data_IF_389098365787
#
_entry.id   IF_389098365787
#
_cell.length_a   1.000
_cell.length_b   1.000
_cell.length_c   1.000
_cell.angle_alpha   90.00
_cell.angle_beta   90.00
_cell.angle_gamma   90.00
#
_symmetry.space_group_name_H-M   'P 1'
#
loop_
_entity.id
_entity.type
_entity.pdbx_description
1 polymer ?
#
# COMPACT_ATOMS: atom_id res chain seq x y z
N UNK A 1 -30.83 -85.63 -33.05
CA UNK A 1 -29.42 -85.08 -32.19
C UNK A 1 -28.39 -84.06 -33.39
N UNK A 2 -28.97 -82.59 -32.72
CA UNK A 2 -28.47 -81.70 -32.95
C UNK A 2 -27.39 -81.24 -31.90
N UNK A 3 -26.23 -80.89 -32.18
CA UNK A 3 -25.16 -80.42 -31.17
C UNK A 3 -25.06 -78.85 -31.41
N UNK A 4 -25.44 -78.56 -29.94
CA UNK A 4 -25.25 -76.68 -30.03
C UNK A 4 -23.89 -76.55 -29.44
N UNK A 5 -23.14 -75.77 -30.33
CA UNK A 5 -21.48 -75.86 -30.78
C UNK A 5 -21.81 -74.11 -29.64
N UNK A 6 -21.35 -74.42 -28.48
CA UNK A 6 -21.09 -73.26 -27.16
C UNK A 6 -19.86 -72.37 -27.29
N UNK A 7 -19.85 -72.14 -28.65
CA UNK A 7 -17.98 -71.12 -29.27
C UNK A 7 -18.12 -69.94 -29.34
N UNK A 8 -19.73 -69.14 -28.92
CA UNK A 8 -19.32 -67.70 -29.08
C UNK A 8 -20.75 -67.19 -28.40
N UNK A 9 -20.29 -66.95 -27.07
CA UNK A 9 -21.13 -66.31 -25.95
C UNK A 9 -20.08 -65.50 -25.88
N UNK A 10 -19.68 -64.20 -26.94
CA UNK A 10 -19.18 -62.91 -26.58
C UNK A 10 -19.55 -62.48 -25.23
N UNK A 11 -19.28 -62.82 -23.99
CA UNK A 11 -20.29 -61.87 -23.02
C UNK A 11 -19.49 -60.07 -23.14
N UNK A 12 -19.99 -59.27 -23.51
CA UNK A 12 -19.56 -57.73 -23.98
C UNK A 12 -19.85 -57.35 -22.26
N UNK A 13 -18.79 -57.56 -21.44
CA UNK A 13 -18.73 -56.74 -20.54
C UNK A 13 -18.32 -55.63 -20.71
N UNK A 14 -19.52 -54.23 -21.00
CA UNK A 14 -19.29 -52.90 -20.97
C UNK A 14 -19.02 -52.32 -19.38
N UNK A 15 -17.37 -52.42 -19.02
CA UNK A 15 -16.95 -51.53 -18.06
C UNK A 15 -18.17 -50.24 -17.53
N UNK A 16 -19.14 -50.47 -16.97
CA UNK A 16 -19.85 -49.30 -16.19
C UNK A 16 -18.58 -48.27 -16.27
N UNK A 17 -18.15 -47.45 -16.48
CA UNK A 17 -17.73 -46.27 -16.12
C UNK A 17 -18.42 -45.35 -15.21
N UNK A 18 -18.07 -45.75 -14.08
CA UNK A 18 -18.24 -45.28 -12.37
C UNK A 18 -17.46 -43.75 -12.87
N UNK A 19 -18.04 -43.05 -13.68
CA UNK A 19 -16.84 -41.49 -13.17
C UNK A 19 -17.37 -41.16 -12.03
N UNK A 20 -16.10 -41.71 -10.88
CA UNK A 20 -16.24 -41.01 -9.72
C UNK A 20 -16.05 -39.60 -10.18
N UNK A 21 -16.96 -38.86 -9.78
CA UNK A 21 -17.18 -37.39 -9.77
C UNK A 21 -15.78 -37.47 -9.22
N UNK A 22 -14.71 -36.71 -9.12
CA UNK A 22 -13.44 -36.24 -7.77
C UNK A 22 -14.55 -34.77 -7.94
N UNK A 23 -15.26 -34.85 -6.70
CA UNK A 23 -15.12 -33.52 -5.92
C UNK A 23 -13.89 -33.02 -6.10
N UNK A 24 -13.74 -32.04 -6.87
CA UNK A 24 -12.74 -30.23 -7.01
C UNK A 24 -13.04 -30.34 -5.65
N UNK A 25 -12.18 -30.55 -4.50
CA UNK A 25 -11.99 -29.82 -3.48
C UNK A 25 -11.36 -28.30 -3.53
N UNK A 26 -12.34 -27.26 -4.24
CA UNK A 26 -12.11 -26.48 -4.43
C UNK A 26 -11.57 -25.64 -3.09
N UNK A 27 -10.55 -25.87 -3.68
CA UNK A 27 -9.68 -25.39 -2.00
C UNK A 27 -9.62 -23.79 -2.18
N UNK A 28 -10.10 -23.23 -2.15
CA UNK A 28 -10.87 -21.82 -1.99
C UNK A 28 -10.32 -21.38 -0.28
N UNK A 29 -9.16 -21.98 -0.16
CA UNK A 29 -8.86 -21.43 0.75
C UNK A 29 -8.11 -19.98 0.77
N UNK A 30 -8.60 -18.89 0.22
CA UNK A 30 -8.35 -17.92 -0.17
C UNK A 30 -7.79 -17.74 1.76
N UNK A 31 -6.15 -17.91 2.01
CA UNK A 31 -6.35 -17.33 3.62
C UNK A 31 -6.49 -16.15 4.17
N UNK A 32 -7.74 -16.12 4.79
CA UNK A 32 -8.22 -15.17 5.74
C UNK A 32 -7.42 -14.93 6.75
N UNK A 33 -7.19 -13.78 6.63
CA UNK A 33 -6.75 -13.32 8.10
C UNK A 33 -7.70 -12.82 9.23
N UNK A 34 -8.05 -13.24 10.20
CA UNK A 34 -8.66 -12.81 11.24
C UNK A 34 -7.78 -12.29 11.89
N UNK A 35 -8.33 -10.77 12.07
CA UNK A 35 -7.90 -9.80 13.58
C UNK A 35 -8.55 -10.15 14.85
N UNK A 36 -7.58 -10.68 15.44
CA UNK A 36 -9.00 -10.69 16.88
C UNK A 36 -9.04 -10.07 17.54
N UNK A 37 -9.19 -8.46 16.96
CA UNK A 37 -8.97 -7.57 17.86
C UNK A 37 -10.55 -7.26 18.78
N UNK A 38 -11.54 -8.04 18.59
CA UNK A 38 -12.93 -7.87 19.12
C UNK A 38 -13.24 -9.68 19.26
N UNK A 39 -14.57 -9.87 20.08
CA UNK A 39 -15.38 -10.81 20.00
C UNK A 39 -16.15 -11.43 18.82
N UNK A 40 -15.70 -10.70 17.60
CA UNK A 40 -16.92 -10.69 16.34
C UNK A 40 -16.96 -11.83 15.56
N UNK A 41 -15.83 -12.46 15.64
CA UNK A 41 -15.65 -13.84 14.98
C UNK A 41 -15.23 -15.02 16.02
N UNK A 42 -15.62 -14.64 17.23
CA UNK A 42 -16.17 -15.45 18.88
C UNK A 42 -17.21 -16.40 19.02
N UNK A 43 -17.20 -16.94 18.12
CA UNK A 43 -19.23 -17.85 18.31
C UNK A 43 -19.05 -18.30 20.12
N UNK A 44 -18.04 -19.02 20.38
CA UNK A 44 -17.86 -19.45 21.58
C UNK A 44 -16.77 -19.88 22.35
N UNK A 45 -16.46 -19.13 23.57
CA UNK A 45 -15.82 -19.69 24.43
C UNK A 45 -15.60 -20.81 25.39
N UNK A 46 -14.14 -21.57 26.13
CA UNK A 46 -14.32 -22.45 26.83
C UNK A 46 -13.02 -22.46 27.05
N UNK A 47 -12.56 -22.90 28.36
CA UNK A 47 -11.37 -22.93 28.85
C UNK A 47 -10.42 -21.82 28.44
N UNK A 48 -10.79 -20.55 27.64
CA UNK A 48 -9.66 -19.98 26.79
C UNK A 48 -9.86 -18.49 27.81
N UNK A 49 -8.53 -17.67 27.89
CA UNK A 49 -8.66 -16.43 28.11
C UNK A 49 -8.34 -15.67 27.08
N UNK A 50 -8.64 -14.47 26.97
CA UNK A 50 -7.68 -13.52 26.08
C UNK A 50 -6.16 -12.54 26.61
N UNK A 51 -5.28 -12.95 25.99
CA UNK A 51 -3.87 -12.37 26.78
C UNK A 51 -3.58 -11.77 25.45
N UNK A 52 -3.40 -10.33 25.91
CA UNK A 52 -3.18 -9.14 25.43
C UNK A 52 -1.44 -9.14 25.52
N UNK A 53 -0.92 -9.25 24.45
CA UNK A 53 0.56 -8.78 24.10
C UNK A 53 1.29 -8.04 23.73
N UNK A 54 1.24 -7.04 24.48
CA UNK A 54 2.10 -5.32 23.98
C UNK A 54 3.32 -5.70 22.66
N UNK A 55 3.65 -4.83 22.12
CA UNK A 55 4.55 -4.56 21.34
C UNK A 55 5.35 -3.89 22.27
N UNK A 56 6.73 -4.39 22.45
CA UNK A 56 8.00 -3.71 22.61
C UNK A 56 8.66 -3.18 21.77
N UNK A 57 9.10 -2.25 21.83
CA UNK A 57 10.09 -0.84 21.46
C UNK A 57 11.46 -1.91 21.24
N UNK A 58 11.58 -1.94 19.65
CA UNK A 58 12.76 -2.33 19.62
C UNK A 58 14.08 -1.65 20.21
N UNK A 59 14.13 0.41 20.19
CA UNK A 59 15.14 0.78 20.57
C UNK A 59 14.61 2.43 21.22
N UNK A 60 15.23 2.73 22.18
CA UNK A 60 14.97 4.27 22.80
C UNK A 60 15.13 5.04 21.73
N UNK A 61 15.95 4.73 20.33
CA UNK A 61 16.40 5.65 19.47
C UNK A 61 15.35 5.40 17.93
N UNK A 62 15.21 6.33 17.26
CA UNK A 62 14.55 6.20 15.92
C UNK A 62 15.50 5.39 14.90
N UNK A 63 14.44 4.28 14.52
CA UNK A 63 15.25 3.67 13.64
C UNK A 63 16.09 4.31 12.12
N UNK A 64 15.43 4.73 11.94
CA UNK A 64 15.66 6.68 10.61
C UNK A 64 15.68 8.01 11.37
N UNK A 65 16.63 8.73 11.40
CA UNK A 65 16.23 9.74 11.74
C UNK A 65 16.65 11.09 10.81
N UNK A 66 16.43 11.94 11.23
CA UNK A 66 16.10 13.27 10.97
C UNK A 66 18.14 13.80 10.98
N UNK A 67 18.76 13.44 9.45
CA UNK A 67 19.95 13.50 9.39
C UNK A 67 21.03 14.08 8.21
N UNK A 68 19.50 14.79 7.24
CA UNK A 68 20.16 15.16 6.34
C UNK A 68 19.37 16.59 6.80
N UNK A 69 20.12 17.39 5.47
CA UNK A 69 19.90 19.19 5.63
C UNK A 69 18.46 19.50 5.10
N UNK A 70 17.49 19.03 4.55
CA UNK A 70 16.18 19.47 4.02
C UNK A 70 15.28 17.92 4.90
N UNK A 71 16.20 17.50 6.45
CA UNK A 71 15.04 16.98 7.78
C UNK A 71 15.54 17.14 8.81
N UNK A 72 14.68 18.44 8.95
CA UNK A 72 14.38 19.05 10.10
C UNK A 72 13.68 18.54 11.24
N UNK A 73 12.75 17.76 10.23
CA UNK A 73 11.31 16.53 11.31
C UNK A 73 11.20 15.37 9.65
N UNK A 74 11.05 14.36 10.67
CA UNK A 74 10.40 12.94 9.43
C UNK A 74 9.61 12.63 10.19
N UNK A 75 8.48 12.26 9.47
CA UNK A 75 6.99 11.27 9.47
C UNK A 75 6.85 11.11 8.54
N UNK A 76 5.86 9.96 8.97
CA UNK A 76 4.19 9.76 8.26
C UNK A 76 5.45 8.57 7.25
N UNK A 77 5.55 7.36 7.63
CA UNK A 77 6.42 5.81 7.15
C UNK A 77 5.39 4.90 6.64
N UNK A 78 5.87 4.84 5.49
CA UNK A 78 5.12 3.49 4.49
C UNK A 78 6.72 2.90 3.98
N UNK A 79 5.71 1.75 4.14
CA UNK A 79 7.38 0.44 4.16
C UNK A 79 6.77 -0.64 3.57
N UNK A 80 7.69 -1.47 2.67
CA UNK A 80 7.49 -2.30 1.68
C UNK A 80 8.52 -3.27 1.25
N UNK A 81 8.23 -4.78 1.65
CA UNK A 81 9.06 -5.75 1.94
C UNK A 81 9.06 -6.20 0.63
N UNK A 82 10.11 -6.09 -0.33
CA UNK A 82 9.76 -7.03 -1.51
C UNK A 82 10.24 -8.06 -1.29
N UNK A 83 9.13 -9.10 -1.92
CA UNK A 83 9.26 -10.41 -1.92
C UNK A 83 10.32 -11.13 -2.73
N UNK A 84 10.20 -10.68 -4.06
CA UNK A 84 11.44 -10.56 -5.03
C UNK A 84 13.03 -10.90 -4.32
N UNK A 85 13.14 -10.21 -3.66
CA UNK A 85 14.65 -9.96 -3.33
C UNK A 85 14.83 -9.55 -1.70
N UNK A 86 13.55 -9.42 -0.63
CA UNK A 86 13.58 -9.33 0.83
C UNK A 86 13.94 -8.33 1.68
N UNK A 87 14.49 -7.22 0.42
CA UNK A 87 14.75 -5.41 0.47
C UNK A 87 13.59 -4.76 1.18
N UNK A 88 13.91 -4.44 1.68
CA UNK A 88 13.00 -3.43 2.61
C UNK A 88 13.16 -1.84 1.85
N UNK A 89 11.82 -1.23 1.10
CA UNK A 89 11.67 0.13 0.48
C UNK A 89 10.84 1.16 1.51
N UNK A 90 11.45 2.23 2.36
CA UNK A 90 10.78 2.83 3.02
C UNK A 90 10.54 4.56 2.22
N UNK A 91 9.34 5.23 2.36
CA UNK A 91 8.98 5.96 2.09
C UNK A 91 8.61 7.24 3.04
N UNK A 92 9.28 8.09 3.14
CA UNK A 92 8.51 9.07 4.47
C UNK A 92 9.01 10.44 4.20
N UNK A 93 8.24 11.52 4.78
CA UNK A 93 7.80 12.96 4.93
C UNK A 93 9.03 13.58 5.44
N UNK A 94 9.66 14.51 4.87
CA UNK A 94 10.67 14.97 5.58
C UNK A 94 10.76 16.61 5.67
N UNK A 95 10.63 17.28 6.55
CA UNK A 95 10.34 18.93 6.45
C UNK A 95 11.74 19.69 7.02
N UNK A 96 12.40 20.80 5.55
CA UNK A 96 13.19 21.38 6.00
C UNK A 96 13.41 22.49 6.59
N UNK A 97 12.19 22.56 7.53
CA UNK A 97 11.88 23.69 8.55
C UNK A 97 10.80 23.64 8.54
N UNK A 98 10.18 25.27 8.24
CA UNK A 98 8.53 25.18 8.05
C UNK A 98 7.45 25.67 7.01
N UNK A 99 8.69 25.78 6.07
CA UNK A 99 8.32 25.92 4.56
C UNK A 99 8.51 24.56 3.86
N UNK A 100 7.18 24.03 3.17
CA UNK A 100 7.05 22.83 2.54
C UNK A 100 7.73 21.53 3.04
N UNK A 101 7.07 20.46 2.84
CA UNK A 101 7.72 19.06 2.83
C UNK A 101 7.84 18.45 1.43
N UNK A 102 8.81 17.19 1.91
CA UNK A 102 9.56 16.25 0.99
C UNK A 102 8.91 14.79 0.90
N UNK A 103 8.65 14.41 -0.02
CA UNK A 103 8.49 12.84 0.09
C UNK A 103 10.26 12.28 -0.73
N UNK A 104 10.57 11.55 0.23
CA UNK A 104 12.23 11.05 0.62
C UNK A 104 11.71 9.47 0.52
N UNK A 105 12.99 9.04 0.05
CA UNK A 105 13.13 7.58 0.01
C UNK A 105 14.43 6.92 0.94
N UNK A 106 14.38 5.23 1.43
CA UNK A 106 15.47 5.03 1.92
C UNK A 106 15.34 3.44 1.33
N UNK A 107 15.89 2.70 2.05
CA UNK A 107 15.89 1.33 1.37
C UNK A 107 16.66 0.80 2.65
N UNK A 108 16.33 -0.57 2.92
CA UNK A 108 17.30 -1.75 4.24
C UNK A 108 17.25 -2.82 3.17
N UNK A 109 18.27 -3.60 4.07
CA UNK A 109 18.22 -5.21 3.75
C UNK A 109 17.57 -5.80 5.21
N UNK A 110 17.40 -5.44 6.34
CA UNK A 110 17.35 -5.78 7.39
C UNK A 110 15.79 -5.12 7.88
N UNK A 111 15.91 -3.93 7.52
CA UNK A 111 14.44 -3.38 8.00
C UNK A 111 14.77 -2.23 9.19
N UNK A 112 16.55 -2.48 9.92
CA UNK A 112 16.25 -1.61 10.92
C UNK A 112 17.99 -0.55 10.88
N UNK A 113 18.52 -0.96 9.74
CA UNK A 113 19.80 -0.35 9.16
C UNK A 113 19.25 0.68 8.08
N UNK A 114 18.77 1.29 7.72
CA UNK A 114 18.43 2.54 6.21
C UNK A 114 19.54 2.96 5.77
N UNK A 115 19.65 2.81 5.00
CA UNK A 115 20.37 3.51 3.90
C UNK A 115 19.68 4.83 2.92
N UNK A 116 19.90 5.99 2.83
CA UNK A 116 19.40 7.43 2.27
C UNK A 116 20.18 7.18 0.68
N UNK A 117 19.63 6.93 -0.01
CA UNK A 117 20.86 6.85 -1.23
C UNK A 117 20.50 8.36 -2.13
N UNK A 118 21.44 8.38 -2.96
CA UNK A 118 21.53 9.72 -3.80
C UNK A 118 20.47 9.31 -5.06
N UNK A 119 19.59 9.99 -5.40
CA UNK A 119 18.38 9.44 -6.14
C UNK A 119 18.70 10.75 -7.15
N UNK A 120 18.69 11.71 -7.61
CA UNK A 120 18.92 12.98 -7.87
C UNK A 120 17.85 13.04 -8.53
N UNK A 121 16.73 13.60 -8.21
CA UNK A 121 14.89 13.56 -9.02
C UNK A 121 14.70 14.84 -8.51
N UNK A 122 15.22 15.63 -7.47
CA UNK A 122 15.15 17.31 -7.00
C UNK A 122 15.99 17.91 -6.13
N UNK A 123 16.32 19.09 -7.33
CA UNK A 123 17.32 20.08 -5.98
C UNK A 123 16.90 20.41 -5.28
N UNK A 124 17.70 20.32 -4.12
CA UNK A 124 18.10 21.22 -2.40
C UNK A 124 19.22 21.65 -2.56
N UNK A 125 19.02 23.20 -2.71
CA UNK A 125 19.80 24.28 -2.34
C UNK A 125 21.36 24.22 -3.52
N UNK A 126 21.01 24.02 -4.38
CA UNK A 126 21.67 23.65 -5.96
C UNK A 126 22.73 22.37 -5.64
N UNK A 127 22.40 21.64 -5.18
CA UNK A 127 22.36 20.03 -4.98
C UNK A 127 21.27 18.99 -5.34
N UNK A 128 21.88 17.65 -6.33
CA UNK A 128 20.96 17.14 -6.28
C UNK A 128 21.46 15.86 -5.59
N UNK A 129 22.12 15.83 -5.16
CA UNK A 129 22.66 14.54 -4.02
C UNK A 129 21.97 14.51 -2.77
N UNK A 130 20.28 13.65 -2.96
CA UNK A 130 19.60 13.58 -1.84
C UNK A 130 18.73 12.46 -2.30
N UNK A 131 18.10 12.26 -1.49
CA UNK A 131 16.80 10.95 -1.21
C UNK A 131 15.56 11.45 -1.73
N UNK A 132 15.13 12.99 -2.09
CA UNK A 132 14.15 13.90 -2.23
C UNK A 132 13.23 12.78 -3.76
N UNK A 133 11.87 12.53 -3.47
CA UNK A 133 11.09 12.33 -4.71
C UNK A 133 10.47 13.32 -5.42
N UNK A 134 9.87 14.01 -4.38
CA UNK A 134 8.82 15.13 -4.94
C UNK A 134 8.64 16.31 -3.30
N UNK A 135 8.62 17.48 -4.13
CA UNK A 135 7.53 18.73 -3.30
C UNK A 135 6.53 18.38 -2.80
N UNK A 136 6.22 18.82 -1.68
CA UNK A 136 4.75 19.06 -1.11
C UNK A 136 3.70 17.88 -1.25
N UNK A 137 4.31 16.66 -1.20
CA UNK A 137 3.02 15.45 -0.57
C UNK A 137 3.26 15.19 0.70
N UNK A 138 2.28 16.46 1.28
CA UNK A 138 1.61 15.99 2.45
C UNK A 138 1.08 15.04 2.92
N UNK A 139 1.11 14.21 4.13
CA UNK A 139 0.51 13.35 5.00
C UNK A 139 0.87 11.84 3.62
N UNK A 140 1.75 12.06 2.77
CA UNK A 140 1.96 11.11 1.93
C UNK A 140 1.91 9.50 2.42
N UNK A 141 1.44 8.90 1.90
CA UNK A 141 1.40 7.38 1.86
C UNK A 141 0.96 6.46 0.72
N UNK A 142 2.31 5.83 0.57
CA UNK A 142 2.71 4.91 -0.19
C UNK A 142 1.98 3.06 0.07
N UNK A 143 1.71 2.48 -1.08
CA UNK A 143 1.29 0.89 -1.40
C UNK A 143 1.47 0.54 -2.24
N UNK A 144 2.13 -0.93 -2.02
CA UNK A 144 2.17 -1.81 -3.66
C UNK A 144 1.04 -2.58 -3.51
N UNK A 145 0.19 -2.52 -4.63
CA UNK A 145 -1.05 -3.16 -5.26
C UNK A 145 0.13 -4.01 -6.51
N UNK A 146 -0.24 -5.17 -6.06
CA UNK A 146 0.35 -6.56 -6.86
C UNK A 146 -0.74 -6.81 -7.73
N UNK A 147 -2.10 -6.72 -7.59
CA UNK A 147 -3.21 -7.31 -8.90
C UNK A 147 -3.27 -6.33 -9.94
N UNK A 148 -2.44 -5.04 -9.89
CA UNK A 148 -2.86 -4.01 -10.63
C UNK A 148 -2.33 -4.51 -11.82
N UNK A 149 -3.28 -4.54 -13.03
CA UNK A 149 -2.85 -4.92 -14.25
C UNK A 149 -2.05 -4.28 -15.20
N UNK A 150 -1.75 -2.92 -14.61
CA UNK A 150 -0.38 -2.08 -14.87
C UNK A 150 0.52 -1.97 -14.05
N UNK A 151 1.81 -2.64 -14.86
CA UNK A 151 2.40 -2.85 -14.26
C UNK A 151 3.45 -1.47 -13.49
N UNK A 152 2.95 -0.20 -14.69
CA UNK A 152 3.66 0.82 -13.98
C UNK A 152 2.54 2.04 -12.58
N UNK A 153 1.60 1.15 -12.59
CA UNK A 153 1.00 1.75 -11.06
C UNK A 153 0.54 0.84 -9.88
N UNK A 154 1.42 -0.12 -9.94
CA UNK A 154 1.72 -0.54 -8.82
C UNK A 154 2.01 -0.03 -7.59
N UNK A 155 3.15 0.54 -7.49
CA UNK A 155 3.23 1.65 -6.53
C UNK A 155 2.16 2.77 -6.80
N UNK A 156 1.33 3.49 -5.43
CA UNK A 156 0.63 4.33 -5.48
C UNK A 156 0.57 4.97 -4.44
N UNK A 157 0.73 6.63 -4.58
CA UNK A 157 1.05 7.10 -3.71
C UNK A 157 -0.24 8.05 -3.27
N UNK A 158 -0.79 8.21 -2.34
CA UNK A 158 -1.78 9.49 -1.97
C UNK A 158 -1.55 10.61 -1.08
N UNK A 159 -1.19 11.57 -1.36
CA UNK A 159 -0.96 13.06 -0.58
C UNK A 159 -1.80 14.12 -0.98
N UNK A 160 -1.30 15.15 0.29
CA UNK A 160 -2.52 16.40 0.16
C UNK A 160 -1.30 17.48 -0.60
N UNK A 161 -2.44 17.91 -1.92
CA UNK A 161 -1.32 18.89 -2.04
C UNK A 161 -2.30 20.40 -1.75
N UNK A 162 -1.39 21.05 -1.70
CA UNK A 162 -1.94 22.76 -1.41
C UNK A 162 -1.33 23.51 -2.38
N UNK A 163 0.00 23.43 -3.07
CA UNK A 163 0.42 24.42 -4.25
C UNK A 163 -0.43 24.49 -5.17
N UNK A 164 -1.03 25.54 -5.29
CA UNK A 164 -1.62 25.73 -6.84
C UNK A 164 -0.82 26.10 -7.34
N UNK A 165 0.56 26.67 -7.29
CA UNK A 165 0.97 27.00 -8.56
C UNK A 165 1.57 25.46 -9.25
N UNK A 166 1.56 24.43 -9.11
CA UNK A 166 1.90 23.01 -9.50
C UNK A 166 1.07 22.63 -10.64
N UNK A 167 -0.21 23.46 -10.99
CA UNK A 167 -1.01 23.00 -11.97
C UNK A 167 -2.10 22.50 -11.33
N UNK A 168 -2.16 22.42 -10.04
CA UNK A 168 -3.72 22.05 -9.62
C UNK A 168 -4.53 23.10 -9.44
N UNK A 169 -5.83 23.01 -9.54
CA UNK A 169 -6.79 24.08 -9.61
C UNK A 169 -7.33 24.52 -8.40
N UNK A 170 -7.13 23.44 -7.24
CA UNK A 170 -7.84 23.63 -6.38
C UNK A 170 -6.51 22.48 -4.77
N UNK A 171 -6.60 23.18 -3.55
CA UNK A 171 -5.81 21.95 -2.70
C UNK A 171 -6.78 21.11 -2.29
N UNK A 172 -5.96 19.80 -2.49
CA UNK A 172 -6.83 18.01 -1.70
C UNK A 172 -6.00 17.27 -2.19
N UNK A 173 -7.01 16.58 -1.81
CA UNK A 173 -6.24 15.11 -2.13
C UNK A 173 -5.76 14.67 -3.50
N UNK A 174 -4.91 14.17 -3.49
CA UNK A 174 -4.07 14.37 -5.16
C UNK A 174 -3.21 12.24 -5.23
N UNK A 175 -3.19 11.62 -5.95
CA UNK A 175 -2.58 10.66 -6.27
C UNK A 175 -1.26 10.48 -7.64
N UNK A 176 -0.20 9.98 -6.91
CA UNK A 176 0.43 9.23 -8.00
C UNK A 176 1.12 7.70 -7.99
N UNK A 177 1.67 7.41 -9.17
CA UNK A 177 2.03 6.11 -9.45
C UNK A 177 3.05 6.07 -9.95
N UNK A 178 3.52 4.74 -9.80
CA UNK A 178 5.23 4.21 -10.22
C UNK A 178 5.33 3.05 -10.21
N UNK A 179 6.51 2.55 -10.82
CA UNK A 179 6.59 1.31 -11.31
C UNK A 179 7.57 0.51 -10.62
N UNK A 180 8.44 1.54 -10.06
CA UNK A 180 9.63 1.29 -8.78
C UNK A 180 9.16 1.52 -7.54
N UNK A 181 8.49 2.34 -7.23
CA UNK A 181 8.53 3.48 -6.15
C UNK A 181 9.11 4.87 -5.71
N UNK A 182 10.30 5.19 -6.68
CA UNK A 182 10.94 6.15 -7.16
C UNK A 182 10.42 7.18 -7.86
N UNK A 183 10.37 6.91 -9.05
CA UNK A 183 9.92 7.63 -10.28
C UNK A 183 8.38 7.82 -10.68
N UNK A 184 7.69 8.81 -9.91
CA UNK A 184 6.78 9.19 -9.41
C UNK A 184 5.53 9.79 -10.79
N UNK A 185 4.78 9.83 -10.99
CA UNK A 185 3.70 10.16 -12.10
C UNK A 185 2.40 10.37 -11.73
N UNK A 186 2.47 12.10 -10.72
CA UNK A 186 1.16 12.32 -10.60
C UNK A 186 -0.22 12.04 -11.75
N UNK A 187 -0.52 11.94 -10.91
CA UNK A 187 -2.60 11.85 -11.93
C UNK A 187 -2.65 13.02 -12.56
N UNK A 188 -3.80 13.00 -13.82
CA UNK A 188 -3.83 14.40 -14.73
C UNK A 188 -5.06 14.88 -14.06
N UNK A 189 -5.70 14.34 -13.51
CA UNK A 189 -7.27 14.78 -12.48
C UNK A 189 -6.96 15.09 -11.45
N UNK A 190 -5.63 15.15 -10.74
CA UNK A 190 -5.44 16.08 -9.53
C UNK A 190 -6.13 17.21 -9.26
N UNK A 191 -6.47 17.96 -8.01
CA UNK A 191 -6.83 16.62 -6.96
C UNK A 191 -8.27 15.81 -7.18
N UNK A 192 -8.06 14.44 -6.76
CA UNK A 192 -9.23 13.48 -7.10
C UNK A 192 -10.35 13.76 -6.22
N UNK A 193 -10.13 14.47 -4.70
CA UNK A 193 -11.20 15.10 -3.96
C UNK A 193 -10.52 16.38 -3.56
N UNK A 194 -11.52 17.00 -3.71
CA UNK A 194 -11.20 18.88 -3.29
C UNK A 194 -11.30 18.80 -1.80
N UNK A 195 -10.78 20.39 -1.72
CA UNK A 195 -10.82 20.70 -0.14
C UNK A 195 -10.15 20.73 0.79
N UNK A 196 -10.09 21.87 1.79
CA UNK A 196 -8.75 21.94 2.67
C UNK A 196 -7.95 20.95 3.90
N UNK A 197 -6.87 20.97 3.99
CA UNK A 197 -6.26 20.27 5.10
C UNK A 197 -6.90 21.06 6.19
N UNK A 198 -7.80 20.17 6.66
CA UNK A 198 -8.03 21.51 8.24
C UNK A 198 -8.86 22.56 7.64
N UNK A 199 -10.38 23.16 8.37
CA UNK A 199 -11.20 23.86 7.84
C UNK A 199 -11.04 25.01 8.07
N UNK A 200 -9.91 25.21 8.92
CA UNK A 200 -9.42 26.19 9.63
C UNK A 200 -8.10 27.12 8.71
N UNK A 201 -7.69 26.44 7.77
CA UNK A 201 -6.19 26.36 7.70
C UNK A 201 -6.51 27.32 6.07
N UNK A 202 -7.21 26.87 5.71
CA UNK A 202 -7.76 27.73 4.22
C UNK A 202 -9.26 28.28 4.18
N UNK A 203 -9.41 29.47 3.71
CA UNK A 203 -11.24 29.68 3.63
C UNK A 203 -11.30 28.87 2.39
N UNK A 204 -12.67 28.53 2.64
CA UNK A 204 -13.56 28.04 1.48
C UNK A 204 -13.25 28.17 0.26
N UNK A 205 -13.16 27.78 -0.79
CA UNK A 205 -13.01 28.39 -2.02
C UNK A 205 -14.59 28.85 -2.65
N UNK A 206 -15.02 30.17 -2.72
CA UNK A 206 -16.38 30.81 -2.69
C UNK A 206 -17.05 29.66 -3.66
N UNK A 207 -16.67 28.56 -4.28
CA UNK A 207 -17.78 27.38 -4.47
C UNK A 207 -18.18 26.82 -3.69
N UNK A 208 -17.74 26.77 -2.44
CA UNK A 208 -17.75 25.85 -1.50
C UNK A 208 -18.63 26.37 0.02
N UNK A 209 -19.22 27.41 -0.09
CA UNK A 209 -19.72 28.55 0.95
C UNK A 209 -20.73 27.47 1.44
N UNK A 210 -21.31 26.44 1.11
CA UNK A 210 -22.16 25.66 1.57
C UNK A 210 -21.19 24.96 2.46
N UNK A 211 -20.43 24.00 2.60
CA UNK A 211 -19.24 23.42 3.81
C UNK A 211 -19.27 24.08 5.18
N UNK A 212 -19.41 25.29 4.53
CA UNK A 212 -18.94 26.56 6.03
C UNK A 212 -20.05 26.26 7.14
N UNK A 213 -21.41 26.00 6.89
CA UNK A 213 -22.59 25.70 7.89
C UNK A 213 -22.37 24.35 8.68
N UNK A 214 -21.98 23.40 8.01
CA UNK A 214 -22.24 22.21 8.47
C UNK A 214 -21.30 21.89 9.95
N UNK A 215 -20.56 22.88 9.92
CA UNK A 215 -19.40 22.61 10.98
C UNK A 215 -19.53 23.63 12.34
N UNK A 216 -19.79 24.32 12.26
CA UNK A 216 -21.08 25.47 13.17
C UNK A 216 -21.40 24.71 14.29
#
# INVERSE_FOLDING_TARGET
>A
MTRINLKNLIVLLLPALVSLGQAEVINNSAQRTILMVDDHHILYRAGTVRKLNPAQRYSDKPIIAADKPWETTVAYCSVYKDPANGKYKLWYQAWPGRSGCYLCYAESDDGIKWIKPEIGLVEFKGSLKNNILFKNGYGASVIYDVKDPDPNKRFKSAFWEQDLSKGIKYPGMCIAYSADGINWKKHSGNPVIKGSYGDYIQPPLETDITQKNDLG
#
